data_IF_700097268428
#
_entry.id   IF_700097268428
#
_cell.length_a   1.000
_cell.length_b   1.000
_cell.length_c   1.000
_cell.angle_alpha   90.00
_cell.angle_beta   90.00
_cell.angle_gamma   90.00
#
_symmetry.space_group_name_H-M   'P 1'
#
loop_
_entity.id
_entity.type
_entity.pdbx_description
1 polymer ?
#
# COMPACT_ATOMS: atom_id res chain seq x y z
N UNK A 1 -7.02 -3.12 26.85
CA UNK A 1 -6.74 -4.19 25.24
C UNK A 1 -8.17 -4.14 24.37
N UNK A 2 -7.79 -4.23 23.30
CA UNK A 2 -8.49 -3.95 21.80
C UNK A 2 -9.57 -4.60 21.52
N UNK A 3 -10.53 -4.93 21.69
CA UNK A 3 -11.60 -5.98 21.30
C UNK A 3 -11.70 -6.16 20.07
N UNK A 4 -12.39 -7.44 19.74
CA UNK A 4 -13.00 -7.27 17.72
C UNK A 4 -13.36 -6.52 16.89
N UNK A 5 -14.16 -5.70 17.70
CA UNK A 5 -15.02 -4.68 16.80
C UNK A 5 -14.02 -3.23 16.61
N UNK A 6 -12.88 -2.99 17.83
CA UNK A 6 -12.31 -1.95 17.38
C UNK A 6 -10.93 -2.42 15.79
N UNK A 7 -10.52 -3.59 16.04
CA UNK A 7 -9.90 -4.11 14.86
C UNK A 7 -11.06 -4.05 13.31
N UNK A 8 -12.43 -4.16 13.78
CA UNK A 8 -13.04 -4.33 12.60
C UNK A 8 -13.84 -3.09 11.94
N UNK A 9 -13.44 -2.06 12.87
CA UNK A 9 -13.54 -0.65 12.24
C UNK A 9 -12.49 0.01 11.88
N UNK A 10 -11.15 -0.73 11.93
CA UNK A 10 -9.82 -0.33 11.39
C UNK A 10 -10.06 -1.04 10.34
N UNK A 11 -10.28 -2.08 10.05
CA UNK A 11 -10.28 -2.50 8.86
C UNK A 11 -11.59 -2.02 7.53
N UNK A 12 -12.76 -1.89 8.71
CA UNK A 12 -13.61 -1.47 7.58
C UNK A 12 -13.13 0.53 6.85
N UNK A 13 -12.55 0.92 8.00
CA UNK A 13 -11.73 2.38 7.87
C UNK A 13 -10.88 2.36 6.60
N UNK A 14 -9.77 1.46 6.31
CA UNK A 14 -9.22 0.91 5.42
C UNK A 14 -9.76 0.61 4.30
N UNK A 15 -10.41 -0.24 4.27
CA UNK A 15 -11.41 -0.50 2.92
C UNK A 15 -12.43 0.71 2.60
N UNK A 16 -12.69 1.50 3.06
CA UNK A 16 -13.52 2.66 2.95
C UNK A 16 -12.79 3.48 1.93
N UNK A 17 -11.63 3.76 2.55
CA UNK A 17 -10.68 4.81 2.28
C UNK A 17 -9.79 4.56 0.62
N UNK A 18 -9.54 3.09 0.88
CA UNK A 18 -9.24 2.52 -0.43
C UNK A 18 -9.89 2.28 -1.49
N UNK A 19 -11.26 1.94 -1.18
CA UNK A 19 -12.29 2.25 -2.26
C UNK A 19 -12.81 3.56 -2.67
N UNK A 20 -12.80 4.74 -1.90
CA UNK A 20 -12.63 6.29 -2.13
C UNK A 20 -11.84 6.58 -3.00
N UNK A 21 -10.08 6.32 -2.79
CA UNK A 21 -9.63 7.30 -3.23
C UNK A 21 -8.88 5.80 -4.69
N UNK A 22 -8.94 4.64 -4.89
CA UNK A 22 -9.09 3.75 -5.82
C UNK A 22 -9.94 4.71 -7.48
N UNK A 23 -10.70 5.31 -7.38
CA UNK A 23 -11.33 5.91 -8.86
C UNK A 23 -10.44 7.43 -9.18
N UNK A 24 -9.67 7.63 -8.26
CA UNK A 24 -9.10 8.83 -8.53
C UNK A 24 -7.60 8.64 -9.02
N UNK A 25 -6.83 7.75 -8.15
CA UNK A 25 -5.62 6.44 -8.65
C UNK A 25 -6.04 6.32 -10.14
N UNK A 26 -6.66 5.31 -10.34
CA UNK A 26 -7.44 5.25 -11.81
C UNK A 26 -7.36 6.16 -12.68
N UNK A 27 -8.24 7.48 -12.10
CA UNK A 27 -8.25 8.36 -13.35
C UNK A 27 -6.66 9.16 -13.49
N UNK A 28 -5.73 8.91 -12.32
CA UNK A 28 -4.46 9.91 -12.57
C UNK A 28 -3.32 8.56 -13.35
N UNK A 29 -3.48 7.61 -13.49
CA UNK A 29 -3.27 6.43 -14.16
C UNK A 29 -3.66 6.23 -15.55
N UNK A 30 -4.64 6.57 -15.49
CA UNK A 30 -5.19 6.72 -17.35
C UNK A 30 -4.76 8.21 -17.85
N UNK A 31 -4.51 9.12 -17.28
CA UNK A 31 -4.03 10.13 -17.96
C UNK A 31 -2.28 10.40 -17.74
N UNK A 32 -1.95 9.66 -17.05
CA UNK A 32 -0.29 9.69 -17.14
C UNK A 32 0.33 8.04 -17.76
N UNK A 33 -0.34 7.64 -18.75
CA UNK A 33 -0.08 6.25 -19.35
C UNK A 33 0.09 5.24 -18.42
N UNK A 34 0.25 5.18 -17.10
CA UNK A 34 0.15 4.25 -15.88
C UNK A 34 -0.79 3.13 -16.29
N UNK A 35 -0.86 2.37 -17.53
CA UNK A 35 -1.77 1.56 -17.65
C UNK A 35 -1.12 0.02 -18.27
N UNK A 36 -1.17 -0.89 -17.94
CA UNK A 36 -0.85 -1.93 -18.79
C UNK A 36 -1.74 -2.66 -19.73
N UNK A 37 -0.80 -2.64 -20.89
CA UNK A 37 -1.22 -3.24 -22.57
C UNK A 37 -1.83 -4.67 -22.81
N UNK A 38 -2.53 -5.02 -22.75
CA UNK A 38 -3.37 -6.40 -23.18
C UNK A 38 -1.87 -6.92 -23.83
N UNK A 39 -1.73 -8.24 -23.16
CA UNK A 39 -0.43 -9.08 -23.97
C UNK A 39 -1.35 -10.68 -23.73
N UNK A 40 -0.41 -11.40 -24.68
CA UNK A 40 -0.77 -12.81 -25.02
C UNK A 40 -1.17 -13.66 -23.94
N UNK A 41 -1.24 -13.09 -22.96
CA UNK A 41 -1.44 -13.67 -21.33
C UNK A 41 -2.68 -13.01 -20.68
N UNK A 42 -3.21 -12.12 -20.98
CA UNK A 42 -4.10 -10.80 -20.60
C UNK A 42 -5.49 -11.39 -20.79
N UNK A 43 -5.91 -11.14 -19.62
CA UNK A 43 -7.75 -11.71 -20.14
C UNK A 43 -8.48 -10.68 -20.28
N UNK A 44 -7.94 -9.71 -20.38
CA UNK A 44 -8.50 -8.00 -20.91
C UNK A 44 -7.75 -7.38 -22.05
N UNK A 45 -9.02 -6.91 -23.01
CA UNK A 45 -9.12 -6.84 -23.96
C UNK A 45 -8.85 -4.86 -24.01
N UNK A 46 -8.89 -4.39 -23.66
CA UNK A 46 -8.43 -2.95 -22.88
C UNK A 46 -7.35 -2.65 -22.49
N UNK A 47 -6.54 -1.48 -22.66
CA UNK A 47 -5.58 -1.08 -21.02
C UNK A 47 -5.89 -0.61 -19.67
N UNK A 48 -5.73 -1.34 -18.84
CA UNK A 48 -6.59 -0.82 -17.51
C UNK A 48 -4.86 -0.13 -16.70
N UNK A 49 -5.63 0.79 -15.51
CA UNK A 49 -4.87 1.21 -14.49
C UNK A 49 -4.19 0.06 -13.79
N UNK A 50 -2.58 0.08 -13.48
CA UNK A 50 -1.85 -1.10 -12.86
C UNK A 50 -1.38 -0.63 -11.51
N UNK A 51 -1.70 0.74 -11.21
CA UNK A 51 -0.91 1.40 -9.97
C UNK A 51 -1.74 1.64 -8.49
N UNK A 52 -2.78 0.48 -8.49
CA UNK A 52 -4.03 0.43 -8.05
C UNK A 52 -3.15 0.66 -6.10
N UNK A 53 -1.95 -0.15 -5.69
CA UNK A 53 -1.05 -0.27 -4.95
C UNK A 53 -1.51 1.49 -4.03
N UNK A 54 -1.36 2.20 -4.23
CA UNK A 54 -1.56 3.77 -3.98
C UNK A 54 -2.30 3.86 -3.17
N UNK A 55 -3.52 3.53 -3.40
CA UNK A 55 -4.61 3.63 -3.17
C UNK A 55 -5.08 3.08 -1.91
N UNK A 56 -4.12 1.54 -1.85
CA UNK A 56 -4.06 0.81 -0.65
C UNK A 56 -2.97 1.92 0.95
N UNK A 57 -2.14 2.03 0.26
CA UNK A 57 -1.10 2.51 0.99
C UNK A 57 -1.83 3.68 2.10
N UNK A 58 -2.68 4.42 1.02
CA UNK A 58 -3.54 5.51 1.54
C UNK A 58 -4.23 5.05 2.84
N UNK A 59 -5.21 4.19 2.09
CA UNK A 59 -5.90 3.01 3.01
C UNK A 59 -5.32 2.70 4.59
N UNK A 60 -3.97 2.27 4.22
CA UNK A 60 -3.37 1.67 5.34
C UNK A 60 -2.93 2.92 6.56
N UNK A 61 -2.08 4.20 5.81
CA UNK A 61 -1.85 5.04 6.71
C UNK A 61 -2.86 6.13 7.47
N UNK A 62 -3.99 5.91 6.46
CA UNK A 62 -5.41 6.67 7.41
C UNK A 62 -5.78 5.71 8.22
N UNK A 63 -5.90 4.82 8.15
CA UNK A 63 -6.43 3.56 9.04
C UNK A 63 -5.61 3.40 10.23
N UNK A 64 -4.15 3.27 10.03
CA UNK A 64 -3.65 3.99 11.51
C UNK A 64 -3.58 5.13 11.98
N UNK A 65 -3.52 5.92 10.99
CA UNK A 65 -3.91 7.17 11.84
C UNK A 65 -5.30 7.02 12.97
N UNK A 66 -6.00 6.68 12.23
CA UNK A 66 -7.69 6.53 12.91
C UNK A 66 -6.94 5.48 13.98
N UNK A 67 -6.77 4.67 14.07
CA UNK A 67 -6.07 3.58 15.27
C UNK A 67 -5.39 4.27 16.40
N UNK A 68 -5.03 5.35 16.30
CA UNK A 68 -4.03 6.01 17.17
C UNK A 68 -5.18 7.14 17.89
N UNK A 69 -5.94 7.77 17.12
CA UNK A 69 -7.17 8.49 17.41
C UNK A 69 -7.93 8.21 18.42
N UNK A 70 -8.37 6.76 18.23
CA UNK A 70 -9.13 5.44 19.47
C UNK A 70 -8.65 5.59 20.95
N UNK A 71 -7.79 5.98 20.53
CA UNK A 71 -6.63 5.61 22.24
C UNK A 71 -6.78 4.16 22.89
N UNK A 72 -7.01 3.42 21.73
CA UNK A 72 -7.47 1.56 22.05
C UNK A 72 -6.16 0.66 22.03
N UNK A 73 -5.40 1.13 20.90
CA UNK A 73 -4.06 0.73 20.48
C UNK A 73 -2.81 1.36 21.06
N UNK A 74 -2.75 2.14 22.17
CA UNK A 74 -1.53 2.59 22.48
C UNK A 74 -0.56 2.01 22.57
N UNK A 75 -0.71 0.46 23.24
CA UNK A 75 0.59 -0.44 23.20
C UNK A 75 1.16 -0.65 21.98
N UNK A 76 0.63 -0.39 20.60
CA UNK A 76 1.52 -0.24 19.07
C UNK A 76 1.89 1.34 19.12
N UNK A 77 1.47 2.43 20.27
CA UNK A 77 2.06 4.12 19.78
C UNK A 77 2.55 4.35 20.69
N UNK A 78 2.62 3.95 21.72
CA UNK A 78 3.20 4.41 23.20
C UNK A 78 4.88 3.16 23.69
N UNK A 79 5.92 3.99 23.36
CA UNK A 79 7.16 3.63 23.45
C UNK A 79 7.62 2.78 22.55
N UNK A 80 6.83 2.48 21.40
CA UNK A 80 7.20 1.28 19.87
C UNK A 80 7.41 1.87 18.72
N UNK A 81 8.51 2.13 18.33
CA UNK A 81 8.67 2.53 17.11
C UNK A 81 8.32 1.72 15.43
N UNK A 82 7.99 0.62 15.80
CA UNK A 82 7.51 -0.50 14.48
C UNK A 82 6.41 -0.07 14.03
N UNK A 83 5.67 0.72 14.45
CA UNK A 83 4.76 1.03 13.22
C UNK A 83 5.31 2.01 12.47
N UNK A 84 6.06 3.04 12.40
CA UNK A 84 7.05 3.57 11.82
C UNK A 84 7.95 2.60 10.96
N UNK A 85 8.23 1.85 11.07
CA UNK A 85 8.69 0.97 10.48
C UNK A 85 8.17 0.04 9.22
N UNK A 86 6.95 -0.43 9.76
CA UNK A 86 5.72 -0.65 9.11
C UNK A 86 5.67 -0.08 7.90
N UNK A 87 5.36 1.63 8.37
CA UNK A 87 4.83 2.32 6.98
C UNK A 87 5.86 2.52 6.40
N UNK A 88 7.10 2.84 6.78
CA UNK A 88 8.12 3.43 5.79
C UNK A 88 9.03 2.04 5.08
N UNK A 89 8.27 0.42 5.25
CA UNK A 89 8.65 -0.72 4.64
C UNK A 89 7.22 -0.47 3.41
N UNK A 90 5.89 -0.27 3.89
CA UNK A 90 5.03 -0.11 2.85
C UNK A 90 5.33 0.47 1.96
N UNK A 91 6.19 1.93 2.16
CA UNK A 91 5.89 3.08 1.39
C UNK A 91 7.62 2.15 0.09
N UNK A 92 8.19 2.00 0.65
CA UNK A 92 9.03 1.48 -0.06
C UNK A 92 8.63 0.27 -1.06
N UNK A 93 8.34 -1.01 -0.66
CA UNK A 93 7.56 -1.91 -1.49
C UNK A 93 6.52 -1.11 -2.34
N UNK A 94 5.63 -0.38 -1.85
CA UNK A 94 4.71 0.29 -3.03
C UNK A 94 5.32 1.40 -3.87
N UNK A 95 6.51 1.75 -3.95
CA UNK A 95 7.39 2.69 -4.32
C UNK A 95 8.11 1.29 -5.69
N UNK A 96 9.04 0.28 -5.49
CA UNK A 96 9.50 -1.03 -5.86
C UNK A 96 8.28 -1.06 -6.76
N UNK A 97 7.13 -1.76 -6.51
CA UNK A 97 6.01 -2.27 -7.16
C UNK A 97 5.40 -0.83 -8.26
N UNK A 98 5.36 0.20 -7.71
CA UNK A 98 5.18 1.25 -8.56
C UNK A 98 6.04 1.49 -9.80
N UNK A 99 7.13 1.46 -9.47
CA UNK A 99 8.31 1.76 -10.17
C UNK A 99 8.29 0.09 -11.80
N UNK A 100 8.04 -0.91 -10.69
CA UNK A 100 7.81 -2.66 -11.99
C UNK A 100 7.12 -2.02 -12.74
N UNK A 101 5.52 -1.27 -12.39
CA UNK A 101 4.39 -1.04 -12.55
C UNK A 101 4.58 -0.46 -14.18
N UNK A 102 5.34 0.75 -14.13
CA UNK A 102 5.77 1.98 -14.76
C UNK A 102 6.52 1.58 -16.15
N UNK A 103 7.74 0.79 -15.22
CA UNK A 103 8.89 0.48 -15.90
C UNK A 103 9.62 -0.55 -16.31
N UNK A 104 9.00 -1.80 -15.85
CA UNK A 104 9.37 -3.03 -16.29
C UNK A 104 10.74 -3.61 -15.30
N UNK A 105 10.84 -3.88 -14.14
CA UNK A 105 11.91 -3.51 -13.61
C UNK A 105 12.85 -5.46 -13.72
N UNK A 106 13.99 -5.24 -14.14
CA UNK A 106 14.70 -6.77 -14.52
C UNK A 106 14.23 -7.74 -12.79
N UNK A 107 14.12 -8.81 -13.06
CA UNK A 107 14.29 -9.72 -11.77
C UNK A 107 14.69 -9.53 -10.72
N UNK A 108 16.06 -9.34 -11.02
CA UNK A 108 16.95 -9.18 -9.87
C UNK A 108 16.73 -7.86 -9.23
N UNK A 109 16.60 -6.75 -9.96
CA UNK A 109 16.33 -5.17 -9.54
C UNK A 109 15.13 -5.13 -8.23
N UNK A 110 14.03 -5.97 -8.59
CA UNK A 110 12.85 -6.24 -7.96
C UNK A 110 13.48 -7.28 -6.77
N UNK A 111 14.26 -8.20 -6.64
CA UNK A 111 14.41 -9.26 -5.67
C UNK A 111 15.08 -8.35 -4.72
N UNK A 112 16.18 -7.28 -5.37
CA UNK A 112 17.12 -6.77 -4.22
C UNK A 112 15.93 -5.57 -3.38
N UNK A 113 15.24 -4.92 -4.16
CA UNK A 113 14.36 -4.13 -3.77
C UNK A 113 13.83 -4.78 -2.60
N UNK A 114 13.04 -5.75 -2.65
CA UNK A 114 11.57 -6.04 -1.68
C UNK A 114 13.01 -6.62 -0.38
N UNK A 115 14.35 -7.69 -0.56
CA UNK A 115 14.89 -7.64 0.44
C UNK A 115 15.46 -6.40 1.01
N UNK A 116 15.86 -5.37 0.56
CA UNK A 116 15.91 -4.09 0.98
C UNK A 116 14.81 -3.64 1.99
N UNK A 117 13.90 -3.42 1.45
CA UNK A 117 12.72 -3.39 2.06
C UNK A 117 12.10 -4.10 3.77
N UNK A 118 11.97 -5.76 3.35
CA UNK A 118 12.64 -6.18 4.60
C UNK A 118 13.53 -5.79 5.66
N UNK A 119 14.73 -5.68 5.36
CA UNK A 119 15.78 -5.30 6.17
C UNK A 119 15.57 -4.06 6.72
N UNK A 120 15.13 -3.22 6.04
CA UNK A 120 14.57 -2.09 6.59
C UNK A 120 13.20 -2.43 8.02
N UNK A 121 12.95 -2.76 7.47
CA UNK A 121 11.69 -3.16 8.90
C UNK A 121 12.48 -4.02 9.79
N UNK A 122 13.26 -5.22 9.77
CA UNK A 122 14.11 -5.44 10.92
C UNK A 122 15.11 -4.44 11.67
N UNK A 123 15.36 -3.27 11.74
CA UNK A 123 15.38 -2.35 12.31
C UNK A 123 15.09 -1.18 13.19
N UNK A 124 13.55 -1.48 13.31
CA UNK A 124 12.51 -1.04 14.33
C UNK A 124 12.46 -2.05 14.86
#
# INVERSE_FOLDING_TARGET
MPSLFDYLIIGFVAAVVTFLTTPVVSTIAQRRGWVAQPNDRSVHTTAIPNVGGLGMLLGLVIALAFAQSLGRFDALFDGSIEHIGVILAALAITAIGFFDDTRDLAPPAKVTGIVIAAMLLTWF
#
